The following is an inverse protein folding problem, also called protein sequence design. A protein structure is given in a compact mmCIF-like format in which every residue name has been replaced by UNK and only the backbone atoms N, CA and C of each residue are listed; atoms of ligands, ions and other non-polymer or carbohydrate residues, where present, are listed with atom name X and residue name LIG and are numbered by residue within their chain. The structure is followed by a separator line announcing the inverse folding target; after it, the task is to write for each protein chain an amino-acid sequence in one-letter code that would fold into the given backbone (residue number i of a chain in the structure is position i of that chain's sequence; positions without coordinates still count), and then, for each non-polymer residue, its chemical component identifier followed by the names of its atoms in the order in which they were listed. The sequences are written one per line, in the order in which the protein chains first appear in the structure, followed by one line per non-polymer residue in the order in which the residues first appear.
data_IF_697196114544
#
_entry.id   IF_697196114544
#
_cell.length_a   1.000
_cell.length_b   1.000
_cell.length_c   1.000
_cell.angle_alpha   90.00
_cell.angle_beta   90.00
_cell.angle_gamma   90.00
#
_symmetry.space_group_name_H-M   'P 1'
#
loop_
_entity.id
_entity.type
_entity.pdbx_description
1 polymer ?
#
# COMPACT_ATOMS: atom_id res chain seq x y z
N UNK A 1 -3.34 11.54 -22.09
CA UNK A 1 -1.85 11.19 -22.67
C UNK A 1 -0.94 12.01 -21.08
N UNK A 2 -0.47 11.12 -20.34
CA UNK A 2 0.57 11.33 -19.39
C UNK A 2 0.67 12.25 -18.60
N UNK A 3 0.22 12.65 -17.23
CA UNK A 3 1.14 13.17 -16.31
C UNK A 3 1.38 12.50 -15.35
N UNK A 4 2.27 11.10 -15.36
CA UNK A 4 3.04 10.27 -14.29
C UNK A 4 4.21 10.72 -13.66
N UNK A 5 4.78 11.46 -14.00
CA UNK A 5 6.14 12.16 -13.53
C UNK A 5 6.15 12.66 -12.08
N UNK A 6 5.28 12.66 -11.33
CA UNK A 6 5.12 13.24 -10.01
C UNK A 6 5.65 12.11 -8.57
N UNK A 7 5.19 11.20 -8.87
CA UNK A 7 4.99 10.24 -7.50
C UNK A 7 6.39 9.28 -7.40
N UNK A 8 7.49 9.07 -7.91
CA UNK A 8 9.08 8.96 -8.19
C UNK A 8 9.96 9.37 -6.88
N UNK A 9 9.46 10.74 -6.90
CA UNK A 9 10.43 11.72 -6.92
C UNK A 9 10.90 11.51 -5.39
N UNK A 10 9.89 11.66 -4.10
CA UNK A 10 10.54 11.24 -2.73
C UNK A 10 11.08 10.23 -2.26
N UNK A 11 10.50 8.68 -2.66
CA UNK A 11 11.14 7.20 -2.60
C UNK A 11 12.60 7.28 -3.13
N UNK A 12 13.33 7.92 -4.38
CA UNK A 12 14.39 7.70 -4.26
C UNK A 12 15.40 8.44 -3.51
N UNK A 13 15.06 9.69 -3.20
CA UNK A 13 15.50 10.15 -2.03
C UNK A 13 15.67 10.03 -1.00
N UNK A 14 15.08 9.02 -0.17
CA UNK A 14 15.34 8.40 0.70
C UNK A 14 16.24 7.39 0.82
N UNK A 15 16.18 6.36 -0.45
CA UNK A 15 17.35 5.12 -0.73
C UNK A 15 18.36 5.88 -0.65
N UNK A 16 19.11 6.87 -1.33
CA UNK A 16 20.31 7.66 -1.76
C UNK A 16 20.58 8.13 -0.15
N UNK A 17 19.44 8.55 0.49
CA UNK A 17 20.36 9.00 1.45
C UNK A 17 20.69 7.80 2.23
N UNK A 18 20.05 6.96 2.80
CA UNK A 18 20.63 5.64 3.10
C UNK A 18 21.96 5.30 2.90
N UNK A 19 21.89 4.71 1.43
CA UNK A 19 22.36 4.51 0.41
C UNK A 19 23.99 5.13 0.95
N UNK A 20 24.73 6.97 1.02
CA UNK A 20 25.56 7.35 1.01
C UNK A 20 25.94 7.37 2.70
N UNK A 21 24.85 6.99 3.51
CA UNK A 21 25.19 6.94 5.00
C UNK A 21 25.73 5.59 5.12
N UNK A 22 25.12 4.50 4.81
CA UNK A 22 25.97 3.42 5.15
C UNK A 22 27.47 3.60 4.41
N UNK A 23 27.51 4.24 3.08
CA UNK A 23 28.70 4.43 2.33
C UNK A 23 29.74 4.76 3.42
N UNK A 24 29.11 5.91 4.35
CA UNK A 24 29.90 6.79 5.05
C UNK A 24 30.36 5.96 5.88
N UNK A 25 29.58 5.04 6.69
CA UNK A 25 30.59 4.40 7.81
C UNK A 25 31.62 3.51 7.33
N UNK A 26 31.45 3.13 6.24
CA UNK A 26 31.77 1.75 5.70
C UNK A 26 33.32 2.20 5.37
N UNK A 27 33.55 3.46 4.55
CA UNK A 27 34.23 4.27 4.38
C UNK A 27 35.44 5.15 5.78
N UNK A 28 34.55 4.97 6.53
CA UNK A 28 35.15 5.29 7.81
C UNK A 28 35.55 3.92 8.46
N UNK A 29 35.24 2.89 8.91
CA UNK A 29 35.44 1.57 9.08
C UNK A 29 36.57 1.06 8.55
N UNK A 30 36.62 0.76 6.96
CA UNK A 30 37.70 0.53 5.75
C UNK A 30 39.27 1.32 6.65
N UNK A 31 38.82 2.87 6.49
CA UNK A 31 40.12 3.58 6.79
C UNK A 31 40.50 2.83 8.20
N UNK A 32 39.58 2.75 9.41
CA UNK A 32 40.06 2.67 10.39
C UNK A 32 40.60 1.14 10.51
N UNK A 33 40.44 0.29 9.85
CA UNK A 33 40.77 -0.98 9.25
C UNK A 33 42.44 -0.78 8.55
N UNK A 34 42.43 -0.09 7.67
CA UNK A 34 43.86 0.27 6.76
C UNK A 34 44.34 1.07 8.06
N UNK A 35 44.42 1.95 8.83
CA UNK A 35 45.23 2.42 9.72
C UNK A 35 45.74 1.21 10.68
N UNK A 36 44.81 0.70 11.42
CA UNK A 36 44.85 -0.52 12.26
C UNK A 36 46.37 -1.32 11.86
N UNK A 37 45.67 -1.86 10.43
CA UNK A 37 46.83 -2.86 9.38
C UNK A 37 48.35 -2.08 9.07
N UNK A 38 48.17 -0.66 8.67
CA UNK A 38 49.06 -0.01 8.82
C UNK A 38 50.36 -0.68 9.78
N UNK A 39 49.85 -0.05 11.02
CA UNK A 39 50.29 0.43 12.68
C UNK A 39 51.09 -1.44 13.03
N UNK A 40 50.21 -2.68 12.57
CA UNK A 40 50.82 -3.86 12.75
C UNK A 40 51.75 -4.12 11.98
N UNK A 41 51.94 -3.60 10.49
CA UNK A 41 52.67 -3.69 9.98
C UNK A 41 53.99 -2.78 10.24
N UNK A 42 54.15 -1.75 10.51
CA UNK A 42 55.19 -0.52 11.47
C UNK A 42 55.66 -1.64 12.38
N UNK A 43 54.84 -2.17 13.34
CA UNK A 43 54.97 -2.34 14.95
C UNK A 43 56.00 -3.58 15.01
N UNK A 44 56.09 -4.61 13.59
CA UNK A 44 56.83 -5.73 13.45
C UNK A 44 58.07 -5.28 12.84
N UNK A 45 58.17 -4.27 12.04
CA UNK A 45 59.27 -3.61 11.84
C UNK A 45 60.14 -3.00 12.64
N UNK A 46 59.50 -2.04 13.80
CA UNK A 46 60.22 -1.40 14.93
C UNK A 46 60.85 -2.18 15.45
N UNK A 47 59.93 -3.73 16.01
CA UNK A 47 60.45 -4.27 17.34
C UNK A 47 61.80 -5.27 16.51
N UNK A 48 62.04 -5.61 15.14
CA UNK A 48 63.17 -5.83 14.17
C UNK A 48 64.03 -4.51 14.67
N UNK A 49 64.18 -3.86 14.11
CA UNK A 49 64.90 -2.90 14.09
C UNK A 49 65.34 -2.48 16.18
N UNK A 50 64.73 -2.70 16.97
CA UNK A 50 65.57 -2.73 18.21
C UNK A 50 65.89 -3.63 18.63
N UNK A 51 65.76 -4.96 18.71
CA UNK A 51 66.32 -6.68 18.12
C UNK A 51 67.70 -6.53 17.91
N UNK A 52 67.88 -6.40 16.65
CA UNK A 52 68.97 -6.33 15.77
C UNK A 52 70.20 -4.90 17.15
N UNK A 53 69.08 -3.75 17.12
CA UNK A 53 70.14 -2.89 17.59
C UNK A 53 70.81 -3.60 19.09
N UNK A 54 69.59 -4.31 19.80
CA UNK A 54 70.01 -4.83 21.19
C UNK A 54 70.79 -5.89 21.07
N UNK A 55 71.41 -6.83 19.91
CA UNK A 55 72.16 -7.63 19.63
C UNK A 55 73.56 -7.17 19.07
N UNK A 56 73.66 -5.95 18.81
CA UNK A 56 75.08 -4.96 18.77
C UNK A 56 75.77 -5.03 20.33
N UNK A 57 75.00 -5.06 21.33
CA UNK A 57 75.65 -4.75 22.79
C UNK A 57 76.11 -6.24 22.56
N UNK A 58 75.39 -7.40 22.85
CA UNK A 58 75.87 -8.63 22.87
C UNK A 58 76.96 -9.28 21.98
N UNK A 59 77.09 -8.93 20.95
CA UNK A 59 78.15 -8.85 19.66
C UNK A 59 79.09 -8.01 20.45
N UNK A 60 79.12 -6.96 20.35
CA UNK A 60 80.48 -5.87 21.26
C UNK A 60 81.45 -7.35 22.26
N UNK A 61 80.34 -7.78 22.94
CA UNK A 61 80.75 -8.21 24.42
C UNK A 61 81.62 -9.49 23.97
N UNK A 62 80.73 -10.35 23.36
CA UNK A 62 81.41 -11.32 22.41
C UNK A 62 82.53 -11.72 22.01
N UNK A 63 83.18 -10.49 20.89
CA UNK A 63 83.61 -9.67 20.49
C UNK A 63 85.11 -9.61 21.40
N UNK A 64 85.21 -8.85 22.62
CA UNK A 64 85.90 -8.15 23.41
C UNK A 64 86.34 -10.00 24.56
N UNK A 65 85.15 -10.71 24.66
CA UNK A 65 85.50 -12.23 24.95
C UNK A 65 86.21 -12.89 24.44
N UNK A 66 86.17 -12.88 23.10
CA UNK A 66 87.07 -13.86 22.06
C UNK A 66 88.40 -13.36 21.56
N UNK A 67 88.29 -12.14 22.24
CA UNK A 67 89.80 -11.52 21.96
C UNK A 67 90.71 -11.88 23.34
N UNK A 68 90.07 -11.39 24.38
CA UNK A 68 90.70 -11.83 25.56
C UNK A 68 90.95 -13.71 25.58
N UNK A 69 89.79 -13.97 25.15
CA UNK A 69 90.14 -15.94 25.02
C UNK A 69 91.47 -16.54 24.25
N UNK A 70 91.90 -15.43 23.10
CA UNK A 70 92.57 -15.89 22.27
C UNK A 70 94.11 -15.16 23.10
N UNK A 71 93.52 -14.17 23.35
CA UNK A 71 95.10 -13.93 24.30
C UNK A 71 95.85 -14.26 25.54
N UNK A 72 94.75 -14.83 25.92
CA UNK A 72 94.62 -15.70 27.42
C UNK A 72 94.90 -17.30 27.18
N UNK A 73 94.65 -17.79 26.29
CA UNK A 73 94.59 -19.46 26.40
C UNK A 73 95.98 -19.30 25.45
N UNK A 74 96.81 -20.49 25.95
CA UNK A 74 97.71 -21.32 25.43
C UNK A 74 97.28 -22.14 24.33
N UNK A 75 96.51 -22.87 24.51
CA UNK A 75 96.49 -23.93 23.37
C UNK A 75 95.84 -23.83 22.91
N UNK A 76 96.35 -24.09 21.12
CA UNK A 76 96.04 -24.04 20.30
C UNK A 76 94.54 -23.91 19.54
N UNK A 77 94.16 -25.22 20.45
CA UNK A 77 92.50 -25.75 19.71
C UNK A 77 91.63 -24.66 20.56
N UNK A 78 92.02 -23.95 21.79
CA UNK A 78 90.96 -23.22 22.44
C UNK A 78 90.94 -21.89 21.56
N UNK A 79 92.35 -21.14 21.26
CA UNK A 79 92.56 -20.22 20.50
C UNK A 79 92.16 -19.99 18.88
N UNK A 80 92.08 -21.79 18.27
CA UNK A 80 91.72 -21.29 17.00
C UNK A 80 89.62 -21.34 17.25
N UNK A 81 89.30 -21.96 18.55
CA UNK A 81 87.78 -21.83 18.87
C UNK A 81 87.63 -20.72 18.87
N UNK A 82 88.57 -19.82 19.43
CA UNK A 82 88.06 -17.90 20.21
C UNK A 82 87.73 -17.25 18.47
N UNK A 83 89.16 -17.33 17.80
CA UNK A 83 89.28 -16.83 16.27
C UNK A 83 87.97 -17.68 15.47
N UNK A 84 87.59 -18.45 15.52
CA UNK A 84 86.56 -18.62 14.91
C UNK A 84 85.23 -17.57 15.29
N UNK A 85 84.65 -18.08 16.99
CA UNK A 85 84.08 -17.30 17.06
C UNK A 85 84.07 -15.28 17.33
N UNK A 86 85.60 -15.09 17.07
CA UNK A 86 85.54 -13.27 16.64
C UNK A 86 85.29 -12.94 15.75
N UNK A 87 85.35 -13.81 14.28
CA UNK A 87 85.23 -14.14 12.78
C UNK A 87 83.72 -14.14 12.59
N UNK A 88 83.20 -14.69 13.10
CA UNK A 88 81.75 -14.79 12.75
C UNK A 88 80.97 -13.80 13.91
N UNK A 89 81.19 -13.01 14.99
CA UNK A 89 80.98 -12.14 16.05
C UNK A 89 81.03 -10.65 14.86
N UNK A 90 82.54 -10.41 14.27
CA UNK A 90 82.79 -9.61 13.81
C UNK A 90 81.94 -9.24 12.48
N UNK A 91 81.34 -10.36 11.45
CA UNK A 91 80.76 -10.13 10.26
C UNK A 91 79.63 -9.88 10.46
N UNK A 92 79.00 -10.59 11.59
CA UNK A 92 77.52 -10.01 11.80
C UNK A 92 77.80 -8.82 12.54
N UNK A 93 78.31 -8.53 13.09
CA UNK A 93 78.47 -6.76 13.65
C UNK A 93 78.73 -5.92 13.16
N UNK A 94 79.30 -6.32 11.60
CA UNK A 94 79.76 -4.84 11.06
C UNK A 94 78.20 -4.76 10.08
N UNK A 95 77.91 -5.94 9.68
CA UNK A 95 76.51 -6.14 8.70
C UNK A 95 75.15 -5.58 9.61
N UNK A 96 75.08 -5.90 10.93
CA UNK A 96 73.99 -5.30 11.68
C UNK A 96 74.02 -4.02 11.79
N UNK A 97 75.62 -3.54 12.01
CA UNK A 97 75.61 -1.92 11.84
C UNK A 97 75.37 -1.03 10.81
N UNK A 98 75.58 -2.28 9.88
CA UNK A 98 75.59 -1.28 8.62
C UNK A 98 74.15 -1.53 8.06
N UNK A 99 73.39 -2.30 8.24
CA UNK A 99 72.09 -2.43 8.06
C UNK A 99 71.22 -1.40 8.65
N UNK A 100 71.79 -1.37 10.11
CA UNK A 100 70.80 -0.20 11.07
C UNK A 100 70.78 1.11 10.33
N UNK A 101 72.29 1.52 9.16
CA UNK A 101 72.46 2.98 9.03
C UNK A 101 71.42 3.10 7.66
N UNK A 102 72.16 2.09 6.86
CA UNK A 102 71.53 2.25 5.32
C UNK A 102 70.48 1.40 4.77
N UNK A 103 70.14 0.20 5.78
CA UNK A 103 69.05 -1.01 5.50
C UNK A 103 69.53 -2.21 5.04
N UNK A 104 69.14 -3.46 5.26
CA UNK A 104 69.06 -4.70 5.24
C UNK A 104 67.65 -5.50 4.89
N UNK A 105 67.53 -6.16 3.57
CA UNK A 105 66.03 -6.28 3.26
C UNK A 105 66.19 -7.59 3.86
N UNK A 106 67.56 -8.60 3.99
CA UNK A 106 67.76 -9.82 4.06
C UNK A 106 67.20 -10.13 5.60
N UNK A 107 68.06 -9.01 6.81
CA UNK A 107 67.47 -8.32 8.08
C UNK A 107 66.62 -7.83 8.30
N UNK A 108 65.51 -7.65 7.31
CA UNK A 108 64.55 -6.69 7.62
C UNK A 108 64.61 -5.17 7.79
N UNK A 109 65.73 -5.06 7.98
CA UNK A 109 65.99 -3.28 8.48
C UNK A 109 65.89 -2.39 7.21
N UNK A 110 64.96 -1.31 7.71
CA UNK A 110 64.50 -0.13 6.85
C UNK A 110 65.54 0.94 6.13
N UNK A 111 66.74 0.54 6.97
CA UNK A 111 67.74 1.54 7.06
C UNK A 111 67.44 3.42 7.22
N UNK A 112 65.76 3.47 7.64
CA UNK A 112 65.18 4.93 7.59
C UNK A 112 65.56 5.49 9.05
N UNK A 113 66.87 6.35 9.50
CA UNK A 113 66.84 6.85 11.05
C UNK A 113 66.09 7.70 11.23
N UNK A 114 65.99 8.37 12.07
CA UNK A 114 65.42 9.25 12.93
C UNK A 114 66.68 10.78 12.64
N UNK A 115 66.66 12.10 12.30
CA UNK A 115 67.93 12.57 12.43
C UNK A 115 68.81 12.67 14.22
N UNK A 116 67.42 12.20 15.55
CA UNK A 116 68.31 11.58 16.26
C UNK A 116 68.78 10.72 16.49
N UNK A 117 68.66 9.52 16.40
CA UNK A 117 68.93 8.17 15.77
C UNK A 117 70.61 8.72 14.81
N UNK A 118 70.66 9.24 13.54
CA UNK A 118 71.46 9.11 12.88
C UNK A 118 72.59 10.00 13.74
N UNK A 119 72.26 10.94 14.18
CA UNK A 119 73.38 11.87 15.28
C UNK A 119 74.19 10.75 16.41
N UNK A 120 73.63 10.25 16.81
CA UNK A 120 74.01 9.50 17.72
C UNK A 120 74.67 8.25 17.20
N UNK A 121 74.63 7.56 16.06
CA UNK A 121 75.29 6.76 15.46
C UNK A 121 76.79 7.22 14.91
N UNK A 122 76.64 8.80 14.60
CA UNK A 122 77.69 9.17 14.11
C UNK A 122 78.54 9.55 15.29
N UNK A 123 78.36 9.74 16.14
CA UNK A 123 78.82 9.86 17.55
C UNK A 123 79.70 8.64 18.05
N UNK A 124 78.67 7.68 17.88
CA UNK A 124 78.95 6.40 18.24
C UNK A 124 80.11 5.87 17.47
N UNK A 125 80.24 5.87 16.39
CA UNK A 125 80.87 5.95 15.05
C UNK A 125 82.85 5.43 15.67
N UNK A 126 83.27 6.26 15.97
CA UNK A 126 84.71 6.46 16.31
C UNK A 126 85.01 4.90 16.65
N UNK A 127 84.00 4.92 18.52
CA UNK A 127 84.20 3.88 18.96
C UNK A 127 84.12 2.80 18.41
N UNK A 128 82.96 2.46 17.37
CA UNK A 128 83.31 0.83 16.28
C UNK A 128 84.09 1.09 15.61
N UNK A 129 84.55 1.75 15.02
CA UNK A 129 85.49 1.33 13.89
C UNK A 129 87.38 1.24 14.65
N UNK A 130 87.36 1.97 15.84
CA UNK A 130 88.41 1.40 16.86
C UNK A 130 88.38 0.02 17.19
N UNK A 131 86.91 -0.45 17.84
CA UNK A 131 86.84 -2.09 17.89
C UNK A 131 86.43 -2.74 17.14
N UNK A 132 86.09 -2.70 15.98
CA UNK A 132 86.40 -3.38 14.70
C UNK A 132 87.98 -3.16 14.01
N UNK A 133 88.26 -2.02 14.03
CA UNK A 133 90.20 -2.38 13.62
C UNK A 133 90.50 -3.13 14.57
N UNK A 134 91.04 -3.16 15.57
CA UNK A 134 91.72 -3.96 16.75
C UNK A 134 90.99 -5.01 16.42
N UNK A 135 89.98 -5.74 16.48
CA UNK A 135 89.53 -7.19 16.62
C UNK A 135 90.40 -7.95 15.12
N UNK A 136 89.89 -6.98 14.48
CA UNK A 136 90.16 -7.32 12.55
C UNK A 136 91.82 -7.61 12.60
N UNK A 137 92.50 -6.90 13.53
CA UNK A 137 94.19 -7.10 13.36
C UNK A 137 94.64 -8.08 14.37
N UNK A 138 93.41 -8.53 15.48
CA UNK A 138 93.34 -9.97 16.06
C UNK A 138 93.24 -11.07 15.38
N UNK A 139 92.34 -10.97 14.69
CA UNK A 139 91.82 -12.40 13.49
C UNK A 139 93.07 -11.95 12.65
N UNK A 140 93.59 -11.13 11.87
CA UNK A 140 94.75 -11.47 11.07
C UNK A 140 95.90 -11.45 11.38
N UNK A 141 96.18 -11.36 12.75
CA UNK A 141 97.31 -11.92 13.37
C UNK A 141 98.30 -10.77 13.50
N UNK A 142 97.95 -9.01 13.23
CA UNK A 142 98.86 -8.38 12.89
C UNK A 142 99.05 -7.82 13.99
N UNK A 143 100.00 -6.91 14.48
CA UNK A 143 99.77 -5.81 15.51
C UNK A 143 100.39 -6.52 16.70
N UNK A 144 100.40 -5.76 18.17
CA UNK A 144 100.69 -6.56 19.57
C UNK A 144 99.08 -6.95 19.94
N UNK A 145 99.26 -7.93 20.38
CA UNK A 145 97.76 -8.44 20.70
C UNK A 145 97.34 -7.85 21.75
N UNK A 146 98.32 -7.95 23.02
CA UNK A 146 97.90 -7.46 24.04
C UNK A 146 97.22 -5.93 24.20
N UNK A 147 97.83 -4.95 22.98
CA UNK A 147 97.76 -3.50 23.23
C UNK A 147 95.84 -3.06 22.02
N UNK A 148 96.04 -4.23 21.38
CA UNK A 148 94.71 -4.74 20.98
C UNK A 148 93.64 -4.86 21.76
N UNK A 149 93.62 -5.79 22.16
CA UNK A 149 92.99 -6.57 23.71
C UNK A 149 92.47 -5.21 24.49
N UNK A 150 93.07 -4.73 24.88
CA UNK A 150 93.22 -3.05 25.79
C UNK A 150 92.51 -2.04 24.79
N UNK A 151 92.95 -2.18 23.95
CA UNK A 151 91.86 -1.48 22.74
C UNK A 151 90.63 -1.38 22.39
N UNK A 152 90.11 -3.04 22.90
CA UNK A 152 88.97 -3.61 22.25
C UNK A 152 88.49 -3.12 23.71
N UNK A 153 88.56 -3.35 25.08
CA UNK A 153 87.88 -2.98 26.01
C UNK A 153 87.63 -1.70 26.50
N UNK A 154 88.83 -0.88 26.49
CA UNK A 154 88.68 0.51 26.16
C UNK A 154 87.41 0.99 25.61
N UNK A 155 87.08 0.67 24.31
CA UNK A 155 86.30 1.39 23.11
C UNK A 155 84.89 0.35 23.16
N UNK A 156 85.21 -0.70 23.91
CA UNK A 156 84.01 -1.39 24.21
C UNK A 156 82.87 -0.85 24.89
N UNK A 157 83.37 -0.48 25.91
CA UNK A 157 82.49 0.60 27.05
C UNK A 157 81.88 1.24 26.50
N UNK A 158 82.63 2.32 25.89
CA UNK A 158 81.90 3.41 25.37
C UNK A 158 80.77 3.21 24.00
N UNK A 159 81.21 2.09 23.12
CA UNK A 159 80.73 1.52 22.33
C UNK A 159 79.02 1.29 22.83
N UNK A 160 79.00 0.36 24.27
CA UNK A 160 78.02 -0.14 24.76
C UNK A 160 77.37 0.58 25.44
N UNK A 161 77.78 1.52 26.11
CA UNK A 161 76.77 3.12 26.45
C UNK A 161 75.86 3.83 25.69
N UNK A 162 76.62 4.29 24.30
CA UNK A 162 76.05 4.99 23.28
C UNK A 162 74.95 3.94 22.38
N UNK A 163 75.68 2.66 22.11
CA UNK A 163 74.49 1.63 21.77
C UNK A 163 73.44 1.30 22.56
N UNK A 164 73.18 1.51 23.73
CA UNK A 164 72.10 2.05 24.93
C UNK A 164 71.35 3.09 24.75
N UNK A 165 71.77 3.79 24.35
CA UNK A 165 71.16 4.96 24.55
C UNK A 165 70.65 4.74 22.97
N UNK A 166 71.22 4.17 21.63
CA UNK A 166 70.37 4.35 20.42
C UNK A 166 69.49 3.39 20.49
N UNK A 167 69.26 1.72 21.29
CA UNK A 167 68.19 1.09 21.58
C UNK A 167 67.51 1.46 22.30
N UNK A 168 67.56 2.63 23.22
CA UNK A 168 66.52 3.63 23.86
C UNK A 168 65.58 4.43 23.39
N UNK A 169 66.39 4.94 22.27
CA UNK A 169 66.09 5.72 21.49
C UNK A 169 64.87 5.36 20.27
N UNK A 170 65.89 4.07 20.03
CA UNK A 170 64.55 3.19 18.95
C UNK A 170 63.22 3.34 19.66
N UNK A 171 63.57 2.22 20.93
CA UNK A 171 61.80 2.13 21.45
C UNK A 171 61.39 3.01 22.02
N UNK A 172 61.77 4.01 22.11
CA UNK A 172 61.08 5.47 22.25
C UNK A 172 60.44 5.78 21.64
N UNK A 173 61.01 6.24 19.93
CA UNK A 173 60.28 6.51 18.81
C UNK A 173 59.12 5.47 18.58
N UNK A 174 59.44 4.30 18.70
CA UNK A 174 58.54 3.28 18.71
C UNK A 174 57.18 3.31 19.34
N UNK A 175 57.43 3.43 20.23
CA UNK A 175 56.10 3.48 21.69
C UNK A 175 55.31 5.25 21.28
N UNK A 176 56.02 6.20 20.91
CA UNK A 176 55.70 7.44 20.10
C UNK A 176 54.72 7.24 19.10
N UNK A 177 55.26 6.62 18.24
CA UNK A 177 53.95 6.56 16.96
C UNK A 177 53.18 5.55 17.20
N UNK A 178 53.24 4.86 17.88
CA UNK A 178 52.16 3.55 18.39
C UNK A 178 51.00 4.78 19.58
N UNK A 179 51.29 5.51 20.06
CA UNK A 179 50.54 6.11 20.66
C UNK A 179 49.95 7.38 20.00
N UNK A 180 50.65 7.84 19.12
CA UNK A 180 49.82 9.10 18.09
C UNK A 180 48.92 8.43 17.07
N UNK A 181 48.87 7.08 16.60
CA UNK A 181 48.27 6.30 15.76
C UNK A 181 46.96 5.17 16.68
N UNK A 182 47.38 5.28 17.84
CA UNK A 182 46.08 4.90 19.28
C UNK A 182 45.18 6.17 19.32
N UNK A 183 45.44 7.33 19.55
CA UNK A 183 45.31 8.47 19.73
C UNK A 183 44.16 8.59 18.12
N UNK A 184 44.45 8.60 16.89
CA UNK A 184 43.97 8.24 15.87
C UNK A 184 42.69 7.66 15.96
N UNK A 185 43.27 6.30 15.76
CA UNK A 185 42.48 5.27 16.21
C UNK A 185 40.93 5.70 17.06
N UNK A 186 40.85 6.02 18.14
CA UNK A 186 40.07 6.34 19.61
C UNK A 186 39.49 7.63 18.59
N UNK A 187 39.80 8.80 18.13
CA UNK A 187 39.34 9.72 17.44
C UNK A 187 37.92 9.19 16.06
N UNK A 188 38.51 8.16 15.54
CA UNK A 188 37.78 7.72 13.80
C UNK A 188 36.68 6.83 15.01
N UNK A 189 36.77 6.13 16.07
CA UNK A 189 35.90 5.46 16.53
C UNK A 189 34.94 6.21 17.25
N UNK A 190 35.14 7.88 17.67
CA UNK A 190 34.32 8.51 18.27
C UNK A 190 33.77 9.35 16.84
N UNK A 191 33.86 9.39 16.20
CA UNK A 191 33.85 9.91 14.78
C UNK A 191 32.61 8.77 14.51
N UNK A 192 32.50 7.62 14.36
CA UNK A 192 32.17 6.69 13.89
C UNK A 192 30.95 6.36 14.80
N UNK A 193 30.64 6.70 16.22
CA UNK A 193 29.93 6.40 17.29
C UNK A 193 29.23 7.64 16.96
N UNK A 194 29.62 8.61 16.64
CA UNK A 194 28.59 10.30 16.21
C UNK A 194 27.94 10.34 14.92
N UNK A 195 28.79 9.75 14.18
CA UNK A 195 27.69 9.66 12.45
C UNK A 195 26.80 8.73 13.29
N UNK A 196 26.58 7.26 13.80
CA UNK A 196 25.37 6.55 14.13
C UNK A 196 24.80 7.00 14.94
N UNK A 197 24.67 8.11 15.32
CA UNK A 197 24.43 8.45 16.23
C UNK A 197 23.58 9.42 15.57
N UNK A 198 23.85 10.23 14.71
CA UNK A 198 23.09 11.57 13.83
C UNK A 198 22.42 10.95 12.91
N UNK A 199 22.74 9.31 12.58
CA UNK A 199 21.77 8.65 11.76
C UNK A 199 20.70 8.36 12.21
N UNK A 200 20.77 7.72 13.63
CA UNK A 200 19.90 7.34 14.66
C UNK A 200 18.86 8.59 14.39
N UNK A 201 19.40 10.01 14.87
CA UNK A 201 18.48 11.25 15.37
C UNK A 201 18.03 11.80 13.73
N UNK A 202 18.42 11.46 12.91
CA UNK A 202 18.43 12.32 12.04
C UNK A 202 17.59 11.28 10.56
N UNK A 203 18.09 10.47 10.52
CA UNK A 203 17.07 9.82 9.18
C UNK A 203 16.60 8.32 9.93
N UNK A 204 16.81 7.72 11.09
CA UNK A 204 16.17 6.38 11.18
C UNK A 204 14.79 6.93 12.17
N UNK A 205 15.06 7.62 13.33
CA UNK A 205 13.77 8.58 13.57
C UNK A 205 12.40 8.88 13.02
N UNK A 206 12.91 10.10 12.10
CA UNK A 206 11.75 10.48 11.04
C UNK A 206 11.27 9.55 10.32
N UNK A 207 12.32 8.02 9.63
CA UNK A 207 11.90 7.09 8.83
C UNK A 207 10.35 6.67 9.65
N UNK A 208 10.65 6.23 10.93
CA UNK A 208 9.94 5.25 11.78
C UNK A 208 8.72 6.25 11.70
N UNK A 209 8.76 7.33 12.21
CA UNK A 209 7.70 8.08 12.04
C UNK A 209 6.56 8.41 11.28
N UNK A 210 7.23 8.45 10.00
CA UNK A 210 6.56 8.43 8.46
C UNK A 210 5.68 6.64 8.15
N UNK A 211 6.65 5.68 8.62
CA UNK A 211 6.32 4.59 8.13
C UNK A 211 4.69 4.34 9.22
N UNK A 212 5.03 4.51 10.64
CA UNK A 212 3.61 4.70 11.72
C UNK A 212 2.36 5.67 10.88
N UNK A 213 2.79 6.85 10.23
CA UNK A 213 1.83 7.67 9.89
C UNK A 213 1.56 6.87 8.52
N UNK A 214 2.00 6.51 7.72
CA UNK A 214 1.55 5.42 6.28
C UNK A 214 0.53 4.79 6.44
N UNK A 215 0.83 4.04 7.94
CA UNK A 215 0.03 2.64 8.43
C UNK A 215 -0.93 3.34 8.78
N UNK A 216 -1.37 4.36 10.18
CA UNK A 216 -2.46 5.17 10.09
C UNK A 216 -3.56 5.38 9.29
N UNK A 217 -3.04 6.20 8.22
CA UNK A 217 -3.12 6.51 6.96
C UNK A 217 -4.11 5.16 6.16
N UNK A 218 -3.21 4.26 6.20
CA UNK A 218 -4.05 2.78 5.59
C UNK A 218 -4.72 1.77 6.52
N UNK A 219 -4.74 2.34 7.60
CA UNK A 219 -6.22 1.51 8.82
C UNK A 219 -7.42 3.00 8.76
N UNK A 220 -6.89 4.04 8.62
CA UNK A 220 -8.21 4.57 8.21
C UNK A 220 -9.22 4.71 6.91
N UNK A 221 -8.25 4.85 6.09
CA UNK A 221 -8.80 4.64 4.40
C UNK A 221 -9.65 3.10 4.11
N UNK A 222 -8.97 2.34 5.33
CA UNK A 222 -9.44 1.00 5.17
C UNK A 222 -10.92 0.45 6.55
N UNK A 223 -10.98 1.64 7.01
CA UNK A 223 -12.14 1.62 8.09
C UNK A 223 -13.06 2.69 7.16
N UNK A 224 -12.89 3.46 6.52
CA UNK A 224 -13.58 4.12 5.85
C UNK A 224 -14.47 3.32 4.16
N UNK A 225 -13.44 2.61 3.65
CA UNK A 225 -13.85 1.81 2.72
C UNK A 225 -14.45 1.10 3.33
N UNK A 226 -14.85 -0.23 4.84
CA UNK A 226 -15.59 -0.84 5.42
C UNK A 226 -17.30 0.10 5.53
N UNK A 227 -16.96 0.84 6.22
CA UNK A 227 -17.90 1.84 6.36
C UNK A 227 -18.75 2.00 4.81
N UNK A 228 -18.13 2.67 4.20
CA UNK A 228 -19.39 3.26 2.80
C UNK A 228 -19.22 1.74 2.11
N UNK A 229 -18.83 0.70 2.20
CA UNK A 229 -19.09 -0.67 2.10
C UNK A 229 -20.67 -1.54 2.58
N UNK A 230 -20.91 -1.41 4.04
CA UNK A 230 -21.67 -1.40 4.55
C UNK A 230 -22.90 -0.46 4.41
N UNK A 231 -22.44 1.17 4.09
CA UNK A 231 -23.57 1.93 3.92
C UNK A 231 -24.43 1.71 2.58
N UNK A 232 -23.46 1.54 1.51
CA UNK A 232 -23.54 0.62 -0.15
C UNK A 232 -24.41 -0.76 0.04
N UNK A 233 -24.33 -1.66 0.75
CA UNK A 233 -24.92 -2.74 1.37
C UNK A 233 -26.40 -2.12 2.14
N UNK A 234 -26.52 -1.48 2.78
CA UNK A 234 -27.97 -0.85 3.46
C UNK A 234 -28.35 -0.18 2.16
N UNK A 235 -28.41 0.83 1.66
CA UNK A 235 -29.18 0.84 0.63
C UNK A 235 -29.70 0.22 -0.94
N UNK A 236 -28.73 -1.21 -0.80
CA UNK A 236 -28.75 -2.09 -1.74
C UNK A 236 -30.04 -2.72 -1.11
N UNK A 237 -29.86 -2.89 -0.18
CA UNK A 237 -31.14 -4.25 1.05
C UNK A 237 -31.90 -2.91 0.68
N UNK A 238 -32.16 -1.62 1.00
CA UNK A 238 -33.49 -1.12 1.02
C UNK A 238 -34.00 -0.72 -0.43
N UNK A 239 -33.29 -0.66 -0.76
CA UNK A 239 -34.13 -0.61 -2.48
C UNK A 239 -34.58 -1.65 -3.00
N UNK A 240 -34.00 -3.12 -2.40
CA UNK A 240 -34.13 -4.29 -3.07
C UNK A 240 -35.56 -4.53 -2.43
N UNK A 241 -35.92 -3.94 -1.35
CA UNK A 241 -37.11 -4.00 -0.62
C UNK A 241 -38.30 -2.59 -1.19
N UNK A 242 -38.09 -1.98 -1.55
CA UNK A 242 -38.38 -0.86 -2.21
C UNK A 242 -39.40 -1.51 -3.61
N UNK A 243 -38.08 -2.14 -4.68
CA UNK A 243 -38.77 -2.89 -5.57
C UNK A 243 -39.61 -3.75 -5.54
N UNK A 244 -39.32 -4.57 -4.36
CA UNK A 244 -40.58 -5.98 -4.02
C UNK A 244 -41.67 -5.25 -3.99
N UNK A 245 -41.67 -3.92 -2.92
CA UNK A 245 -43.39 -2.89 -2.14
C UNK A 245 -44.18 -2.62 -3.58
N UNK A 246 -43.30 -1.80 -4.58
CA UNK A 246 -43.66 -1.01 -5.90
C UNK A 246 -44.53 -2.41 -6.68
N UNK A 247 -43.47 -3.28 -7.06
CA UNK A 247 -43.54 -4.45 -7.78
C UNK A 247 -45.34 -4.91 -7.23
N UNK A 248 -45.54 -5.73 -5.59
CA UNK A 248 -46.67 -5.75 -5.26
C UNK A 248 -47.80 -4.99 -5.06
N UNK A 249 -47.45 -3.49 -5.11
CA UNK A 249 -48.45 -2.23 -5.65
C UNK A 249 -48.81 -2.17 -6.75
N UNK A 250 -47.83 -2.77 -8.33
CA UNK A 250 -48.41 -2.64 -9.53
C UNK A 250 -49.50 -4.21 -9.53
N UNK A 251 -48.63 -4.83 -9.04
CA UNK A 251 -49.52 -6.07 -9.44
C UNK A 251 -51.37 -5.57 -8.67
N UNK A 252 -51.05 -5.41 -7.69
CA UNK A 252 -52.71 -5.21 -6.73
C UNK A 252 -53.41 -3.86 -7.50
N UNK A 253 -52.71 -2.67 -8.55
CA UNK A 253 -53.73 -1.96 -9.17
C UNK A 253 -53.88 -2.51 -10.60
N UNK A 254 -53.12 -3.46 -11.09
CA UNK A 254 -53.69 -3.97 -12.61
C UNK A 254 -54.97 -5.11 -11.77
N UNK A 255 -54.90 -5.87 -10.81
CA UNK A 255 -55.86 -6.14 -10.39
C UNK A 255 -57.19 -5.42 -9.92
N UNK A 256 -57.41 -4.41 -9.67
CA UNK A 256 -58.73 -3.84 -9.42
C UNK A 256 -58.90 -3.19 -11.13
N UNK A 257 -57.78 -2.90 -11.54
CA UNK A 257 -58.31 -2.82 -12.93
C UNK A 257 -58.71 -3.31 -14.40
N UNK A 258 -58.12 -5.30 -13.86
CA UNK A 258 -59.13 -5.75 -14.70
C UNK A 258 -60.41 -6.14 -13.82
N UNK A 259 -60.63 -5.92 -12.43
CA UNK A 259 -62.15 -6.45 -12.08
C UNK A 259 -63.04 -4.95 -12.40
N UNK A 260 -62.56 -3.93 -12.67
CA UNK A 260 -63.40 -2.78 -12.90
C UNK A 260 -64.00 -3.06 -14.50
N UNK A 261 -63.00 -3.06 -15.27
CA UNK A 261 -63.20 -4.15 -16.89
C UNK A 261 -64.43 -5.24 -16.84
N UNK A 262 -64.58 -5.57 -15.87
CA UNK A 262 -65.05 -6.87 -15.82
C UNK A 262 -66.90 -6.51 -15.60
N UNK A 263 -66.67 -5.45 -14.88
CA UNK A 263 -67.55 -4.98 -14.06
C UNK A 263 -68.90 -4.17 -15.39
N UNK A 264 -68.10 -3.43 -16.22
CA UNK A 264 -68.22 -2.44 -17.59
C UNK A 264 -68.88 -3.40 -18.29
N UNK A 265 -67.97 -4.38 -18.83
CA UNK A 265 -68.59 -5.64 -19.63
C UNK A 265 -69.97 -6.28 -19.72
N UNK A 266 -70.56 -6.41 -18.04
CA UNK A 266 -71.49 -6.81 -17.46
C UNK A 266 -72.52 -5.08 -17.97
N UNK A 267 -72.22 -4.36 -17.48
CA UNK A 267 -73.10 -3.21 -18.01
C UNK A 267 -73.39 -3.40 -19.14
N UNK A 268 -73.16 -2.84 -19.83
CA UNK A 268 -72.86 -2.59 -20.79
C UNK A 268 -73.96 -3.72 -21.98
N UNK A 269 -74.04 -4.62 -22.12
CA UNK A 269 -74.86 -5.71 -22.26
C UNK A 269 -76.37 -5.92 -21.98
N UNK A 270 -77.20 -4.90 -20.83
CA UNK A 270 -78.35 -5.42 -19.73
C UNK A 270 -79.22 -4.29 -20.61
N UNK A 271 -78.87 -3.35 -21.95
CA UNK A 271 -80.45 -2.69 -22.36
C UNK A 271 -79.99 -2.15 -23.60
N UNK A 272 -80.36 -3.07 -24.95
CA UNK A 272 -80.33 -2.71 -26.09
C UNK A 272 -81.77 -2.03 -26.68
N UNK A 273 -81.27 -0.62 -27.38
CA UNK A 273 -82.34 -0.14 -28.77
C UNK A 273 -81.74 -1.15 -29.64
N UNK A 274 -83.20 -1.74 -30.37
CA UNK A 274 -83.20 -2.64 -31.52
C UNK A 274 -84.32 -1.94 -32.09
N UNK A 275 -83.54 -1.31 -33.41
CA UNK A 275 -84.38 -0.72 -34.51
C UNK A 275 -84.93 -1.88 -35.16
N UNK A 276 -86.32 -1.53 -35.78
CA UNK A 276 -86.77 -3.14 -36.47
C UNK A 276 -87.49 -2.59 -37.58
N UNK A 277 -87.75 -1.00 -37.74
CA UNK A 277 -88.06 -0.89 -38.86
C UNK A 277 -87.60 0.52 -39.28
N UNK A 278 -87.55 1.32 -40.66
CA UNK A 278 -87.65 2.76 -40.42
C UNK A 278 -88.55 3.64 -39.80
N UNK A 279 -88.07 4.30 -38.77
CA UNK A 279 -88.82 5.30 -37.94
C UNK A 279 -89.48 4.19 -36.62
N UNK A 280 -89.25 2.96 -36.67
CA UNK A 280 -89.68 1.84 -35.27
C UNK A 280 -88.43 1.39 -34.67
N UNK A 281 -88.35 1.60 -33.31
CA UNK A 281 -87.71 1.03 -32.44
C UNK A 281 -88.50 0.19 -31.41
N UNK A 282 -87.48 -0.51 -31.24
CA UNK A 282 -88.01 -1.65 -29.78
C UNK A 282 -87.01 -1.13 -28.83
N UNK A 283 -87.70 -1.18 -27.53
CA UNK A 283 -86.72 -0.98 -26.45
C UNK A 283 -87.15 -2.35 -25.17
N UNK A 284 -86.08 -2.98 -25.49
CA UNK A 284 -86.94 -4.66 -24.29
C UNK A 284 -85.97 -4.30 -22.94
N UNK A 285 -86.35 -4.63 -22.12
CA UNK A 285 -86.84 -4.00 -20.64
C UNK A 285 -86.72 -5.65 -19.85
N UNK A 286 -85.61 -6.17 -19.69
CA UNK A 286 -85.26 -7.23 -18.92
C UNK A 286 -84.17 -7.08 -17.40
N UNK A 287 -84.81 -7.89 -16.25
CA UNK A 287 -84.41 -7.70 -15.60
C UNK A 287 -84.98 -6.80 -14.36
N UNK A 288 -84.66 -6.25 -13.34
CA UNK A 288 -84.81 -5.22 -11.99
C UNK A 288 -84.78 -3.83 -12.92
N UNK A 289 -85.18 -2.91 -12.95
CA UNK A 289 -85.18 -1.30 -13.24
C UNK A 289 -85.21 -0.66 -11.69
N UNK A 290 -83.91 -0.07 -11.73
CA UNK A 290 -83.65 0.42 -10.76
C UNK A 290 -83.59 1.65 -10.75
N UNK A 291 -83.65 2.87 -9.68
CA UNK A 291 -83.59 4.49 -10.20
C UNK A 291 -82.47 4.72 -11.33
N UNK A 292 -81.07 4.19 -11.56
CA UNK A 292 -80.17 4.94 -11.65
C UNK A 292 -80.42 4.37 -13.55
N UNK A 293 -80.82 3.01 -13.80
CA UNK A 293 -81.18 2.40 -14.68
C UNK A 293 -82.20 3.36 -15.21
N UNK A 294 -83.31 3.68 -14.25
CA UNK A 294 -84.63 3.98 -15.06
C UNK A 294 -84.03 5.90 -15.74
N UNK A 295 -83.17 6.56 -15.30
CA UNK A 295 -82.87 7.83 -15.22
C UNK A 295 -82.19 7.36 -16.99
N UNK A 296 -81.17 6.71 -16.65
CA UNK A 296 -80.39 6.32 -17.68
C UNK A 296 -81.32 5.57 -18.99
N UNK A 297 -82.35 5.14 -18.90
CA UNK A 297 -83.17 4.86 -20.01
C UNK A 297 -83.75 5.97 -20.31
N UNK A 298 -84.61 6.81 -20.14
CA UNK A 298 -84.73 7.88 -20.31
C UNK A 298 -84.47 8.81 -21.27
N UNK A 299 -82.80 8.72 -20.86
CA UNK A 299 -81.75 9.77 -21.83
C UNK A 299 -81.72 9.33 -22.92
N UNK A 300 -81.43 7.42 -22.24
CA UNK A 300 -80.99 7.08 -23.81
C UNK A 300 -82.16 6.56 -25.09
N UNK A 301 -83.19 6.33 -24.42
CA UNK A 301 -84.41 6.70 -25.24
C UNK A 301 -84.81 7.90 -26.00
N UNK A 302 -85.17 9.10 -25.40
CA UNK A 302 -85.53 10.28 -26.26
C UNK A 302 -84.11 11.06 -26.93
N UNK A 303 -82.91 10.41 -26.66
CA UNK A 303 -81.51 10.62 -27.81
C UNK A 303 -82.33 9.64 -28.97
N UNK A 304 -82.03 8.43 -29.07
CA UNK A 304 -82.90 7.63 -29.89
C UNK A 304 -83.70 8.29 -30.76
N UNK A 305 -84.12 8.49 -30.17
CA UNK A 305 -86.09 9.02 -30.78
C UNK A 305 -85.55 9.96 -31.73
N UNK A 306 -84.47 10.91 -31.02
CA UNK A 306 -84.83 12.44 -31.71
C UNK A 306 -83.59 12.11 -33.01
N UNK A 307 -82.71 11.80 -33.17
CA UNK A 307 -81.69 10.68 -34.00
C UNK A 307 -82.18 10.23 -34.80
N UNK A 308 -82.92 9.27 -34.37
CA UNK A 308 -83.75 8.13 -35.71
C UNK A 308 -84.67 8.34 -36.14
N UNK A 309 -85.31 9.09 -35.59
CA UNK A 309 -86.50 10.00 -35.48
C UNK A 309 -87.76 9.15 -36.01
N UNK A 310 -87.37 8.66 -34.83
CA UNK A 310 -88.52 7.54 -34.30
C UNK A 310 -89.96 7.76 -34.41
N UNK A 311 -90.80 7.58 -35.32
CA UNK A 311 -92.18 7.72 -34.77
C UNK A 311 -92.98 6.65 -34.17
N UNK A 312 -93.03 5.52 -34.18
CA UNK A 312 -92.81 4.42 -33.17
C UNK A 312 -91.62 4.02 -32.25
N UNK A 313 -92.42 3.54 -30.78
CA UNK A 313 -91.38 3.19 -29.63
C UNK A 313 -92.28 1.97 -29.37
N UNK A 314 -92.15 1.18 -29.14
CA UNK A 314 -92.42 -0.45 -28.62
C UNK A 314 -91.48 -0.63 -27.34
N UNK A 315 -91.87 -0.47 -26.26
CA UNK A 315 -91.70 -0.69 -24.86
C UNK A 315 -91.98 -2.80 -24.19
N UNK A 316 -91.19 -3.56 -24.56
CA UNK A 316 -91.27 -4.25 -24.47
C UNK A 316 -90.86 -5.17 -23.11
N UNK A 317 -92.10 -5.13 -22.48
CA UNK A 317 -91.76 -5.43 -20.64
C UNK A 317 -92.09 -6.46 -20.28
N UNK A 318 -91.81 -7.72 -21.14
CA UNK A 318 -92.11 -9.21 -20.93
C UNK A 318 -91.45 -9.53 -19.83
N UNK A 319 -89.84 -9.44 -19.77
CA UNK A 319 -88.75 -9.56 -18.80
C UNK A 319 -88.57 -8.54 -17.20
N UNK A 320 -89.65 -8.21 -17.75
CA UNK A 320 -89.32 -6.84 -16.28
C UNK A 320 -89.46 -7.56 -15.26
N UNK A 321 -88.53 -7.64 -14.07
CA UNK A 321 -89.09 -8.19 -13.06
C UNK A 321 -89.17 -6.53 -12.04
N UNK A 322 -90.45 -6.31 -11.87
CA UNK A 322 -90.73 -4.96 -10.95
C UNK A 322 -91.84 -4.85 -10.43
N UNK A 323 -92.02 -4.57 -8.63
CA UNK A 323 -93.01 -4.77 -7.95
C UNK A 323 -93.25 -3.13 -7.29
N UNK A 324 -92.61 -2.27 -7.51
CA UNK A 324 -92.20 -1.14 -7.10
C UNK A 324 -93.11 0.17 -7.63
N UNK A 325 -93.96 0.83 -7.47
CA UNK A 325 -94.41 2.31 -8.05
C UNK A 325 -94.04 3.01 -8.61
N UNK A 326 -92.51 3.43 -8.22
CA UNK A 326 -91.73 4.78 -8.58
C UNK A 326 -91.20 4.06 -10.08
N UNK A 327 -91.20 2.83 -9.92
CA UNK A 327 -90.33 2.43 -11.13
C UNK A 327 -91.14 2.53 -12.70
N UNK A 328 -92.41 2.56 -11.94
CA UNK A 328 -93.85 2.33 -12.80
C UNK A 328 -94.03 3.75 -13.42
N UNK A 329 -94.16 4.86 -12.57
CA UNK A 329 -93.89 6.67 -12.53
C UNK A 329 -92.71 6.85 -13.78
N UNK A 330 -91.46 6.34 -13.37
CA UNK A 330 -90.71 6.76 -14.27
C UNK A 330 -90.64 6.28 -15.90
N UNK A 331 -91.45 5.33 -16.03
CA UNK A 331 -91.33 4.51 -17.16
C UNK A 331 -92.63 5.19 -18.02
N UNK A 332 -93.46 5.63 -16.97
CA UNK A 332 -94.82 6.08 -17.68
C UNK A 332 -94.38 7.94 -18.20
N UNK A 333 -93.44 8.67 -17.40
CA UNK A 333 -92.95 9.66 -17.78
C UNK A 333 -91.96 9.47 -18.81
N UNK A 334 -91.60 9.06 -18.80
CA UNK A 334 -90.41 7.86 -19.88
C UNK A 334 -91.37 8.16 -21.50
N UNK A 335 -92.33 7.49 -21.19
CA UNK A 335 -93.12 7.45 -22.45
C UNK A 335 -94.12 8.80 -22.82
N UNK A 336 -94.35 9.40 -21.89
CA UNK A 336 -94.95 10.68 -21.81
C UNK A 336 -93.73 11.60 -22.44
N UNK A 337 -92.57 11.59 -21.89
CA UNK A 337 -91.34 12.35 -23.06
C UNK A 337 -91.45 11.75 -23.95
N UNK A 338 -91.46 10.74 -24.36
CA UNK A 338 -91.16 10.58 -26.13
C UNK A 338 -92.44 10.97 -26.75
N UNK A 339 -93.85 10.89 -25.92
CA UNK A 339 -95.25 11.62 -26.81
C UNK A 339 -94.93 12.96 -26.92
N UNK A 340 -94.45 13.31 -26.30
CA UNK A 340 -93.98 15.22 -26.53
C UNK A 340 -92.80 15.11 -27.28
N UNK A 341 -91.98 14.45 -28.16
CA UNK A 341 -91.01 14.32 -29.66
C UNK A 341 -91.85 13.88 -30.55
N UNK A 342 -93.24 13.98 -30.40
CA UNK A 342 -94.20 13.06 -31.56
C UNK A 342 -94.22 11.66 -31.79
N UNK A 343 -93.48 10.54 -31.10
CA UNK A 343 -93.54 9.74 -30.81
C UNK A 343 -94.73 8.48 -30.52
N UNK A 344 -95.22 7.74 -31.22
CA UNK A 344 -96.02 6.78 -30.69
C UNK A 344 -95.74 5.34 -29.62
N UNK A 345 -96.00 5.80 -28.38
CA UNK A 345 -95.30 4.70 -27.69
C UNK A 345 -96.40 3.04 -27.10
N UNK A 346 -95.80 2.75 -27.85
CA UNK A 346 -96.32 1.10 -27.62
C UNK A 346 -96.28 0.30 -26.55
N UNK A 347 -96.59 -0.37 -25.12
CA UNK A 347 -96.27 -1.45 -24.34
C UNK A 347 -96.46 -2.72 -24.45
N UNK A 348 -96.00 -3.77 -24.54
CA UNK A 348 -95.40 -5.22 -24.97
C UNK A 348 -95.74 -5.78 -23.76
N UNK A 349 -96.41 -7.19 -23.36
CA UNK A 349 -95.53 -8.11 -22.92
C UNK A 349 -96.26 -7.84 -21.46
N UNK A 350 -97.27 -7.13 -20.98
CA UNK A 350 -97.51 -7.09 -19.62
C UNK A 350 -97.98 -8.10 -19.32
N UNK A 351 -97.15 -8.55 -17.98
CA UNK A 351 -97.88 -9.83 -17.32
C UNK A 351 -99.24 -8.94 -16.12
N UNK A 352 -99.95 -10.00 -15.75
CA UNK A 352 -100.73 -9.26 -14.48
C UNK A 352 -100.73 -8.56 -13.43
N UNK A 353 -99.17 -9.20 -13.05
CA UNK A 353 -98.81 -8.35 -11.68
C UNK A 353 -98.24 -7.07 -11.90
N UNK A 354 -97.53 -6.59 -13.19
CA UNK A 354 -97.28 -5.40 -13.76
C UNK A 354 -98.19 -4.42 -14.16
N UNK A 355 -99.56 -5.02 -14.76
CA UNK A 355 -100.73 -4.51 -14.62
C UNK A 355 -101.04 -3.56 -13.65
N UNK A 356 -101.25 -4.06 -12.64
CA UNK A 356 -101.90 -4.01 -11.28
C UNK A 356 -100.95 -2.83 -10.57
N UNK A 357 -99.53 -3.02 -10.99
CA UNK A 357 -98.70 -1.86 -10.49
C UNK A 357 -98.91 -0.62 -11.49
N UNK A 358 -99.43 -0.52 -12.87
CA UNK A 358 -99.45 0.27 -13.24
C UNK A 358 -100.68 1.12 -13.23
N UNK A 359 -102.15 0.30 -12.12
CA UNK A 359 -102.96 0.80 -12.21
C UNK A 359 -103.08 1.68 -10.83
N UNK A 360 -102.40 0.96 -10.03
CA UNK A 360 -101.67 2.07 -8.32
C UNK A 360 -101.43 2.95 -8.64
N UNK A 361 -100.73 3.17 -9.65
CA UNK A 361 -99.96 4.55 -10.13
C UNK A 361 -100.66 5.71 -10.63
N UNK A 362 -102.25 5.04 -10.51
CA UNK A 362 -103.04 5.63 -10.23
C UNK A 362 -103.15 7.43 -12.05
N UNK A 363 -102.57 7.08 -12.98
CA UNK A 363 -102.56 7.97 -14.54
C UNK A 363 -103.53 7.27 -15.46
N UNK A 364 -103.68 8.12 -15.87
CA UNK A 364 -105.03 8.08 -16.70
C UNK A 364 -104.44 7.26 -18.30
N UNK A 365 -104.58 5.87 -18.36
CA UNK A 365 -104.07 5.13 -19.83
C UNK A 365 -104.67 5.29 -21.01
N UNK A 366 -105.81 6.39 -21.10
CA UNK A 366 -106.21 6.60 -22.15
C UNK A 366 -105.23 7.37 -23.34
N UNK A 367 -104.51 7.25 -23.07
CA UNK A 367 -102.53 7.89 -23.85
C UNK A 367 -101.61 6.96 -24.46
N UNK A 368 -102.11 5.38 -23.55
CA UNK A 368 -100.88 4.83 -24.26
C UNK A 368 -101.73 3.29 -24.74
N UNK A 369 -101.32 2.53 -25.73
CA UNK A 369 -101.20 2.02 -26.05
C UNK A 369 -100.37 0.03 -26.09
N UNK A 370 -101.48 -0.44 -25.67
CA UNK A 370 -100.92 -2.29 -25.04
C UNK A 370 -101.27 -2.96 -25.57
N UNK A 371 -100.50 -3.95 -26.11
CA UNK A 371 -100.82 -5.25 -26.76
C UNK A 371 -99.89 -6.67 -25.70
N UNK A 372 -100.60 -7.45 -26.05
CA UNK A 372 -99.84 -9.10 -25.22
C UNK A 372 -98.90 -9.75 -25.53
N UNK A 373 -98.63 -9.07 -26.65
CA UNK A 373 -97.03 -9.26 -27.40
C UNK A 373 -96.29 -8.50 -28.41
N UNK A 374 -95.00 -8.66 -27.97
CA UNK A 374 -94.41 -7.82 -28.95
C UNK A 374 -94.82 -7.77 -30.33
N UNK A 375 -94.55 -9.31 -30.55
CA UNK A 375 -95.03 -9.44 -32.13
C UNK A 375 -96.23 -8.71 -33.11
N UNK A 376 -97.57 -8.70 -31.88
CA UNK A 376 -98.82 -7.98 -31.89
C UNK A 376 -98.13 -6.19 -32.32
N UNK A 377 -97.12 -5.64 -30.83
CA UNK A 377 -97.04 -4.60 -30.99
C UNK A 377 -96.00 -3.77 -32.14
N UNK A 378 -95.25 -4.78 -32.91
CA UNK A 378 -94.64 -4.36 -34.34
C UNK A 378 -95.89 -4.58 -35.56
N UNK A 379 -96.78 -5.50 -35.44
CA UNK A 379 -97.10 -5.62 -36.28
C UNK A 379 -98.44 -4.27 -36.25
N UNK A 380 -98.74 -3.93 -35.40
CA UNK A 380 -99.33 -2.28 -35.37
C UNK A 380 -98.79 -1.25 -35.66
N UNK A 381 -97.37 -1.32 -35.35
CA UNK A 381 -96.55 0.09 -35.73
C UNK A 381 -96.14 -0.02 -37.14
N UNK A 382 -95.93 -0.90 -37.75
CA UNK A 382 -95.60 -1.32 -39.01
C UNK A 382 -97.09 -1.13 -39.81
N UNK A 383 -98.76 -0.89 -39.64
CA UNK A 383 -99.89 -0.43 -39.93
C UNK A 383 -99.99 0.96 -40.35
N UNK A 384 -99.36 1.90 -39.29
CA UNK A 384 -99.83 3.15 -39.14
C UNK A 384 -99.28 4.29 -39.66
N UNK A 385 -98.08 3.92 -40.64
CA UNK A 385 -97.23 4.85 -41.80
C UNK A 385 -97.61 5.04 -42.57
#
# INVERSE_FOLDING_TARGET
MSNNAGRNRPQRQSTLQYVLVLGTLALIAIFSQTVTQYQLALQATDARVINIAGRQRTLSQRISKAALGISSFNSSILRERYRAELAESLILFERSQLGLQQGDAELGLPGRNSPTVTQMFAEQQPHYVALVTSAGAIRDGSGSMSDQVLQILDREAQFLSRMDAIVFQYDSEARASVVLLQQLQLGLLGLMLATLLLQGLFIFRPAIRRIEQNISEIEAAHEQATTTAQELAGANTELAAMLEQMRQHEAQQQYIIRLEQQQEIIRTLSTPIVPIAEGVIVLPLIGALDAERGAQLQHTLLHHISEQHAHTVIVDVTGMVTHDSPTIATLLETATAARLLGTKVVFTGIRPQTAAAFVNAQIKLDSVRTFSSLQQGIAHAMRGS
#
